data_IF_298671328668
#
_entry.id   IF_298671328668
#
_cell.length_a   1.000
_cell.length_b   1.000
_cell.length_c   1.000
_cell.angle_alpha   90.00
_cell.angle_beta   90.00
_cell.angle_gamma   90.00
#
_symmetry.space_group_name_H-M   'P 1'
#
loop_
_entity.id
_entity.type
_entity.pdbx_description
1 polymer ?
#
# COMPACT_ATOMS: atom_id res chain seq x y z
N UNK A 1 -6.12 15.31 -25.24
CA UNK A 1 -7.48 15.64 -24.53
C UNK A 1 -7.97 14.12 -23.26
N UNK A 2 -7.12 13.12 -23.47
CA UNK A 2 -7.03 11.82 -22.42
C UNK A 2 -6.25 12.53 -21.27
N UNK A 3 -5.22 12.99 -21.26
CA UNK A 3 -4.27 13.63 -19.88
C UNK A 3 -5.27 14.38 -18.54
N UNK A 4 -6.14 15.21 -19.58
CA UNK A 4 -7.20 15.76 -18.38
C UNK A 4 -7.85 15.09 -18.06
N UNK A 5 -8.26 13.93 -18.45
CA UNK A 5 -9.58 12.92 -18.01
C UNK A 5 -8.82 12.23 -17.22
N UNK A 6 -7.82 11.55 -17.59
CA UNK A 6 -7.15 10.97 -16.44
C UNK A 6 -6.74 11.95 -14.76
N UNK A 7 -6.20 12.55 -15.07
CA UNK A 7 -5.79 13.87 -14.21
C UNK A 7 -7.18 14.34 -13.65
N UNK A 8 -8.01 14.45 -13.61
CA UNK A 8 -9.56 14.83 -13.41
C UNK A 8 -10.02 13.79 -12.55
N UNK A 9 -9.08 12.18 -13.20
CA UNK A 9 -10.24 10.88 -12.71
C UNK A 9 -9.29 10.71 -10.92
N UNK A 10 -7.84 10.70 -11.10
CA UNK A 10 -7.17 10.62 -10.06
C UNK A 10 -7.43 11.76 -9.45
N UNK A 11 -7.42 13.26 -9.04
CA UNK A 11 -7.81 13.84 -8.34
C UNK A 11 -9.37 13.67 -7.83
N UNK A 12 -9.89 12.62 -8.24
CA UNK A 12 -11.77 12.65 -7.80
C UNK A 12 -11.03 11.74 -6.61
N UNK A 13 -10.23 10.22 -7.07
CA UNK A 13 -10.10 9.05 -6.78
C UNK A 13 -9.34 10.03 -5.05
N UNK A 14 -8.52 10.49 -5.02
CA UNK A 14 -7.68 11.12 -4.04
C UNK A 14 -8.70 12.13 -3.35
N UNK A 15 -9.86 12.66 -3.74
CA UNK A 15 -9.99 13.20 -2.84
C UNK A 15 -11.52 12.43 -2.34
N UNK A 16 -11.81 11.15 -3.00
CA UNK A 16 -12.69 10.35 -2.31
C UNK A 16 -11.93 9.64 -0.76
N UNK A 17 -10.69 8.93 -1.09
CA UNK A 17 -9.67 8.96 -0.43
C UNK A 17 -9.36 9.86 0.55
N UNK A 18 -9.52 11.01 0.76
CA UNK A 18 -9.05 12.16 2.08
C UNK A 18 -10.48 12.24 2.40
N UNK A 19 -11.98 11.98 1.83
CA UNK A 19 -12.96 12.54 2.01
C UNK A 19 -12.96 10.97 3.20
N UNK A 20 -12.89 10.06 3.06
CA UNK A 20 -13.00 8.75 3.95
C UNK A 20 -12.00 9.42 5.21
N UNK A 21 -11.12 9.24 5.12
CA UNK A 21 -10.61 9.69 5.63
C UNK A 21 -10.79 10.70 7.03
N UNK A 22 -11.31 11.70 6.51
CA UNK A 22 -12.14 13.03 7.39
C UNK A 22 -13.16 12.64 7.67
N UNK A 23 -14.55 11.43 7.33
CA UNK A 23 -15.20 11.04 7.58
C UNK A 23 -15.47 10.11 9.02
N UNK A 24 -13.99 9.28 8.75
CA UNK A 24 -13.64 8.73 10.15
C UNK A 24 -12.98 9.68 10.99
N UNK A 25 -12.39 10.55 11.40
CA UNK A 25 -11.99 11.30 12.36
C UNK A 25 -13.12 12.18 12.85
N UNK A 26 -14.03 12.17 12.26
CA UNK A 26 -15.52 12.91 12.69
C UNK A 26 -16.25 11.69 13.99
N UNK A 27 -15.72 11.02 13.62
CA UNK A 27 -16.81 9.70 15.01
C UNK A 27 -16.04 9.22 15.74
N UNK A 28 -14.97 9.64 15.82
CA UNK A 28 -13.87 9.33 16.92
C UNK A 28 -13.72 9.90 18.46
N UNK A 29 -15.02 10.76 18.50
CA UNK A 29 -15.27 11.42 19.87
C UNK A 29 -15.37 11.23 21.26
N UNK A 30 -15.93 9.57 20.93
CA UNK A 30 -16.60 8.84 22.31
C UNK A 30 -16.02 7.91 22.13
N UNK A 31 -15.19 7.53 23.41
CA UNK A 31 -14.89 6.47 24.45
C UNK A 31 -13.90 6.60 24.96
N UNK A 32 -13.63 6.43 26.14
CA UNK A 32 -12.52 6.03 27.22
C UNK A 32 -11.57 5.62 26.47
N UNK A 33 -10.19 5.91 26.18
CA UNK A 33 -9.23 4.75 26.03
C UNK A 33 -8.56 4.81 26.60
N UNK A 34 -7.57 3.83 26.52
CA UNK A 34 -6.69 3.53 27.56
C UNK A 34 -5.29 4.37 27.32
N UNK A 35 -4.94 4.96 28.17
CA UNK A 35 -4.21 5.86 28.07
C UNK A 35 -2.76 5.97 26.99
N UNK A 36 -2.35 4.14 27.04
CA UNK A 36 -1.16 4.13 26.36
C UNK A 36 -1.42 3.32 24.86
N UNK A 37 -2.54 3.21 24.19
CA UNK A 37 -3.17 2.82 22.93
C UNK A 37 -3.17 1.66 22.83
N UNK A 38 -3.39 0.70 21.94
CA UNK A 38 -3.65 -0.33 21.99
C UNK A 38 -4.67 -1.01 21.09
N UNK A 39 -5.00 -2.30 20.47
CA UNK A 39 -6.35 -2.79 19.66
C UNK A 39 -7.09 -3.71 20.88
N UNK A 40 -8.37 -3.45 20.28
CA UNK A 40 -9.75 -4.41 20.83
C UNK A 40 -10.29 -4.38 19.71
N UNK A 41 -10.96 -5.63 19.45
CA UNK A 41 -12.44 -6.06 18.88
C UNK A 41 -13.13 -4.53 18.80
N UNK A 42 -13.61 -5.29 17.25
CA UNK A 42 -14.46 -3.70 17.24
C UNK A 42 -13.66 -2.20 16.73
N UNK A 43 -12.65 -2.21 16.92
CA UNK A 43 -11.82 -1.51 16.62
C UNK A 43 -11.54 -1.28 15.00
N UNK A 44 -11.77 0.10 14.66
CA UNK A 44 -11.61 0.74 12.87
C UNK A 44 -10.18 1.12 13.19
N UNK A 45 -9.29 0.79 12.11
CA UNK A 45 -8.19 1.47 11.73
C UNK A 45 -7.74 1.52 10.31
N UNK A 46 -7.09 2.81 10.10
CA UNK A 46 -6.60 3.52 8.75
C UNK A 46 -5.34 3.10 8.55
N UNK A 47 -4.40 2.69 8.08
CA UNK A 47 -2.64 2.44 7.87
C UNK A 47 -2.89 2.95 6.33
N UNK A 48 -1.23 3.11 6.19
CA UNK A 48 -0.98 3.73 4.79
C UNK A 48 0.46 3.98 5.03
N UNK A 49 1.83 3.68 3.41
CA UNK A 49 2.53 4.20 3.18
C UNK A 49 2.55 5.09 2.29
N UNK A 50 3.45 5.69 1.99
CA UNK A 50 3.79 6.81 0.81
C UNK A 50 5.27 6.83 0.56
N UNK A 51 5.36 6.13 -0.70
CA UNK A 51 6.97 5.89 -0.85
C UNK A 51 6.94 6.85 -2.55
N UNK A 52 8.50 7.88 -2.11
CA UNK A 52 9.11 8.77 -3.41
C UNK A 52 10.04 8.01 -3.39
N UNK A 53 10.79 8.35 -4.69
CA UNK A 53 12.12 7.89 -5.49
C UNK A 53 12.46 8.94 -6.16
N UNK A 54 13.39 9.19 -6.22
CA UNK A 54 14.07 9.86 -7.56
C UNK A 54 15.92 9.42 -7.12
N UNK A 55 15.93 9.16 -8.17
CA UNK A 55 17.73 8.98 -9.06
C UNK A 55 17.94 10.11 -10.25
N UNK A 56 18.88 10.21 -10.18
CA UNK A 56 19.84 10.97 -11.52
C UNK A 56 21.08 10.46 -11.85
N UNK A 57 21.16 9.47 -12.62
CA UNK A 57 22.37 8.65 -13.10
C UNK A 57 22.84 10.01 -14.05
N UNK A 58 23.85 10.55 -13.99
CA UNK A 58 24.61 11.32 -14.73
C UNK A 58 26.20 10.63 -15.55
N UNK A 59 26.14 9.72 -15.52
CA UNK A 59 27.21 8.58 -16.52
C UNK A 59 26.31 8.12 -17.57
N UNK A 60 24.90 7.92 -17.67
CA UNK A 60 24.09 7.37 -18.41
C UNK A 60 22.72 8.41 -18.51
N UNK A 61 22.83 9.60 -17.98
CA UNK A 61 21.98 10.66 -18.51
C UNK A 61 20.31 10.15 -18.25
N UNK A 62 20.55 9.29 -17.00
CA UNK A 62 19.05 8.46 -16.52
C UNK A 62 18.59 9.47 -15.44
N UNK A 63 17.42 9.89 -15.53
CA UNK A 63 16.38 10.40 -14.33
C UNK A 63 15.06 9.19 -14.13
N UNK A 64 14.98 8.83 -12.84
CA UNK A 64 13.78 8.18 -13.00
C UNK A 64 12.88 8.51 -11.63
N UNK A 65 12.00 8.66 -11.04
CA UNK A 65 10.87 9.55 -10.45
C UNK A 65 9.79 8.75 -10.30
N UNK A 66 9.64 7.91 -8.76
CA UNK A 66 8.27 6.88 -8.48
C UNK A 66 7.57 7.67 -7.18
N UNK A 67 6.84 7.14 -7.01
CA UNK A 67 5.10 7.86 -6.07
C UNK A 67 4.53 6.56 -6.37
N UNK A 68 4.32 6.19 -4.79
CA UNK A 68 3.26 5.24 -4.52
C UNK A 68 3.03 6.15 -3.51
N UNK A 69 1.22 5.17 -3.10
CA UNK A 69 0.52 5.67 -2.10
C UNK A 69 -0.56 4.08 -1.94
N UNK A 70 -0.61 4.07 -0.57
CA UNK A 70 -1.61 2.71 -0.70
C UNK A 70 -1.90 2.39 0.80
N UNK A 71 -3.45 3.24 0.57
CA UNK A 71 -4.08 3.54 2.24
C UNK A 71 -4.56 1.85 2.46
N UNK A 72 -4.71 1.19 3.50
CA UNK A 72 -5.74 0.08 4.15
C UNK A 72 -6.25 0.46 5.36
N UNK A 73 -7.54 0.11 5.05
CA UNK A 73 -8.44 -0.09 6.35
C UNK A 73 -8.68 -1.50 7.02
N UNK A 74 -8.64 -1.60 8.05
CA UNK A 74 -8.89 -2.77 8.73
C UNK A 74 -9.94 -2.73 9.79
N UNK A 75 -10.46 -3.68 10.03
CA UNK A 75 -11.48 -4.29 11.24
C UNK A 75 -11.03 -5.37 11.81
N UNK A 76 -11.37 -4.96 13.49
CA UNK A 76 -11.10 -5.98 14.68
C UNK A 76 -11.86 -7.10 14.55
N UNK A 77 -12.04 -8.09 14.30
CA UNK A 77 -13.08 -8.92 13.70
C UNK A 77 -13.27 -9.90 15.70
N UNK A 78 -11.57 -9.96 16.21
CA UNK A 78 -11.43 -10.52 17.07
C UNK A 78 -10.65 -9.92 17.94
N UNK A 79 -10.06 -10.22 19.13
CA UNK A 79 -9.30 -9.42 19.97
C UNK A 79 -7.84 -9.54 18.99
N UNK A 80 -7.87 -10.39 18.53
CA UNK A 80 -6.21 -10.82 18.18
C UNK A 80 -6.44 -10.55 16.32
N UNK A 81 -7.57 -10.95 15.95
CA UNK A 81 -7.74 -10.73 14.43
C UNK A 81 -8.06 -9.83 13.47
N UNK A 82 -7.74 -8.88 12.33
CA UNK A 82 -8.09 -8.08 11.57
C UNK A 82 -8.18 -8.16 10.32
N UNK A 83 -9.60 -7.96 9.64
CA UNK A 83 -9.32 -8.35 8.32
C UNK A 83 -9.63 -7.13 7.73
N UNK A 84 -9.23 -6.72 6.62
CA UNK A 84 -9.17 -5.18 5.78
C UNK A 84 -8.88 -5.68 4.33
N UNK A 85 -8.93 -4.19 3.73
CA UNK A 85 -8.90 -4.02 2.42
C UNK A 85 -7.71 -2.45 2.10
N UNK A 86 -6.99 -3.19 1.02
CA UNK A 86 -6.10 -2.24 0.73
C UNK A 86 -6.65 -1.36 -1.19
N UNK A 87 -6.06 -0.62 -1.35
CA UNK A 87 -6.24 0.52 -2.47
C UNK A 87 -4.39 0.93 -2.72
N UNK A 88 -4.00 1.08 -3.78
CA UNK A 88 -3.09 1.48 -4.10
C UNK A 88 -2.53 2.25 -5.09
N UNK A 89 -1.69 3.08 -5.50
CA UNK A 89 -1.74 3.76 -6.44
C UNK A 89 -0.46 4.24 -6.86
N UNK A 90 0.39 4.28 -7.55
CA UNK A 90 1.58 3.86 -8.51
C UNK A 90 1.99 4.95 -9.49
N UNK A 91 2.68 5.49 -9.43
CA UNK A 91 3.59 5.88 -10.98
C UNK A 91 4.91 6.00 -10.62
N UNK A 92 5.50 5.90 -11.90
CA UNK A 92 7.11 5.89 -12.23
C UNK A 92 7.31 6.30 -13.43
N UNK A 93 8.01 7.26 -13.86
CA UNK A 93 9.12 8.06 -15.03
C UNK A 93 10.58 7.92 -15.21
N UNK A 94 10.78 7.56 -16.03
CA UNK A 94 12.18 7.24 -16.90
C UNK A 94 12.32 8.14 -17.66
N UNK A 95 13.30 8.80 -17.76
CA UNK A 95 13.73 9.76 -18.85
C UNK A 95 15.37 9.55 -18.89
N UNK A 96 15.85 8.98 -20.41
CA UNK A 96 16.82 8.86 -21.03
C UNK A 96 17.54 10.49 -22.15
N UNK A 97 18.35 10.94 -21.50
CA UNK A 97 19.00 11.87 -22.32
C UNK A 97 17.88 12.85 -22.68
N UNK A 98 16.93 13.45 -22.04
CA UNK A 98 15.93 14.37 -21.88
C UNK A 98 14.72 13.82 -22.89
N UNK A 99 14.87 12.62 -23.44
CA UNK A 99 13.73 12.17 -23.69
C UNK A 99 12.75 10.78 -22.75
N UNK A 100 11.46 10.89 -22.14
CA UNK A 100 10.90 10.12 -21.71
C UNK A 100 11.27 8.16 -22.13
N UNK A 101 11.68 7.21 -21.31
CA UNK A 101 12.03 6.35 -21.79
C UNK A 101 10.81 5.28 -21.55
N UNK A 102 10.20 5.49 -20.35
CA UNK A 102 9.05 4.72 -19.47
C UNK A 102 8.59 5.80 -18.76
N UNK A 103 6.94 5.55 -19.22
CA UNK A 103 5.89 6.32 -17.95
C UNK A 103 4.78 5.21 -17.46
N UNK A 104 4.51 4.76 -15.96
CA UNK A 104 4.22 3.81 -15.98
C UNK A 104 3.49 4.48 -14.82
N UNK A 105 1.82 4.25 -14.89
CA UNK A 105 1.13 4.60 -13.86
C UNK A 105 -0.36 3.22 -13.60
N UNK A 106 -0.50 2.92 -12.10
CA UNK A 106 -1.25 2.14 -12.42
C UNK A 106 -1.88 1.76 -11.14
N UNK A 107 -2.82 1.03 -9.90
CA UNK A 107 -3.80 0.86 -9.75
C UNK A 107 -3.24 -0.53 -8.50
N UNK A 108 -3.34 -0.66 -7.70
CA UNK A 108 -3.54 -2.08 -6.43
C UNK A 108 -4.91 -2.19 -6.12
N UNK A 109 -5.41 -3.03 -6.00
CA UNK A 109 -6.79 -3.37 -4.81
C UNK A 109 -6.61 -4.47 -4.49
N UNK A 110 -6.84 -4.98 -3.10
CA UNK A 110 -6.51 -5.96 -2.28
C UNK A 110 -7.31 -6.20 -0.82
N UNK A 111 -7.20 -7.61 -0.71
CA UNK A 111 -7.75 -7.72 1.00
C UNK A 111 -6.87 -8.64 1.55
N UNK A 112 -6.56 -8.38 3.00
CA UNK A 112 -6.01 -8.55 4.00
C UNK A 112 -6.13 -9.30 5.26
N UNK A 113 -5.59 -10.64 6.08
CA UNK A 113 -6.16 -10.72 7.34
C UNK A 113 -4.54 -10.87 7.98
N UNK A 114 -4.67 -10.01 9.46
CA UNK A 114 -3.56 -9.61 9.91
C UNK A 114 -4.07 -10.79 11.34
N UNK A 115 -2.92 -11.44 11.95
CA UNK A 115 -3.40 -11.92 13.40
C UNK A 115 -2.01 -11.09 14.34
N UNK A 116 -2.32 -10.45 15.43
CA UNK A 116 -2.02 -9.42 16.38
C UNK A 116 -1.55 -10.12 17.29
N UNK A 117 -0.06 -10.53 18.19
CA UNK A 117 0.38 -11.30 19.29
C UNK A 117 -0.16 -10.60 20.22
N UNK A 118 0.21 -9.23 20.51
CA UNK A 118 -0.37 -8.91 21.60
C UNK A 118 -1.60 -7.07 21.13
N UNK A 119 -2.10 -7.50 20.55
CA UNK A 119 -3.14 -6.52 20.22
C UNK A 119 -3.38 -5.16 21.14
N UNK A 120 -3.89 -5.51 22.11
CA UNK A 120 -4.11 -4.48 23.17
C UNK A 120 -2.77 -3.68 23.93
N UNK A 121 -1.39 -4.03 23.86
CA UNK A 121 -0.29 -3.36 24.29
C UNK A 121 0.04 -2.02 23.60
N UNK A 122 0.76 -1.20 23.64
CA UNK A 122 1.29 -0.23 23.60
C UNK A 122 2.25 -0.53 22.22
N UNK A 123 3.16 -2.13 22.09
CA UNK A 123 3.45 -2.57 21.07
C UNK A 123 2.87 -3.57 21.11
N UNK A 124 3.21 -4.15 19.15
CA UNK A 124 2.43 -5.01 19.28
C UNK A 124 3.35 -5.75 17.90
N UNK A 125 3.40 -7.28 17.92
CA UNK A 125 3.88 -7.85 16.43
C UNK A 125 2.69 -8.39 15.84
N UNK A 126 3.02 -8.71 14.44
CA UNK A 126 1.77 -9.26 13.61
C UNK A 126 1.98 -10.00 12.69
N UNK A 127 1.59 -10.67 11.95
CA UNK A 127 1.56 -11.67 10.98
C UNK A 127 0.58 -10.88 9.92
N UNK A 128 0.47 -10.61 8.75
CA UNK A 128 -0.42 -10.20 7.36
C UNK A 128 -0.21 -10.82 6.70
N UNK A 129 -1.59 -11.83 6.02
CA UNK A 129 -1.88 -12.46 4.65
C UNK A 129 -2.23 -11.57 3.70
N UNK A 130 -1.85 -10.97 3.15
CA UNK A 130 -2.63 -10.46 1.86
C UNK A 130 -2.53 -11.26 0.24
N UNK A 131 -3.70 -10.35 -0.69
CA UNK A 131 -4.02 -10.48 -1.71
C UNK A 131 -4.03 -9.65 -2.52
N UNK A 132 -3.78 -9.41 -3.50
CA UNK A 132 -3.70 -8.26 -3.95
C UNK A 132 -4.07 -8.30 -5.88
N UNK A 133 -4.50 -7.52 -6.16
CA UNK A 133 -4.77 -7.13 -7.97
C UNK A 133 -3.96 -5.80 -8.24
N UNK A 134 -3.48 -6.04 -9.41
CA UNK A 134 -2.79 -4.66 -9.53
C UNK A 134 -3.13 -5.00 -11.11
N UNK A 135 -2.87 -3.44 -11.31
CA UNK A 135 -2.93 -3.06 -13.38
C UNK A 135 -1.96 -1.37 -13.66
N UNK A 136 -0.85 -2.24 -14.28
CA UNK A 136 0.35 -1.13 -14.71
C UNK A 136 -0.05 -0.66 -16.29
N UNK A 137 -0.16 0.41 -16.52
CA UNK A 137 0.06 0.90 -17.88
C UNK A 137 0.78 1.80 -18.22
N UNK A 138 1.62 1.39 -19.09
CA UNK A 138 2.72 2.20 -20.04
C UNK A 138 2.20 3.37 -21.15
N UNK A 139 2.19 4.75 -20.74
CA UNK A 139 1.09 5.52 -21.12
C UNK A 139 2.38 5.87 -22.54
N UNK A 140 3.70 5.51 -23.05
CA UNK A 140 3.99 5.56 -23.63
C UNK A 140 3.93 4.69 -25.40
N UNK A 141 3.62 3.91 -24.79
CA UNK A 141 3.59 2.87 -26.00
C UNK A 141 1.67 1.91 -26.07
N UNK A 142 0.95 2.43 -24.74
CA UNK A 142 -0.11 1.44 -24.53
C UNK A 142 -0.20 -0.20 -24.62
N UNK A 143 0.64 -0.19 -23.37
CA UNK A 143 0.98 -1.62 -23.09
C UNK A 143 0.67 -1.29 -21.32
N UNK A 144 -0.21 -2.59 -20.79
CA UNK A 144 -0.52 -2.58 -19.86
C UNK A 144 -0.14 -4.03 -19.23
N UNK A 145 -0.07 -4.31 -17.97
CA UNK A 145 0.18 -5.74 -17.18
C UNK A 145 -0.61 -5.69 -15.91
N UNK A 146 -1.42 -6.47 -15.84
CA UNK A 146 -2.05 -6.87 -15.00
C UNK A 146 -1.68 -8.20 -14.17
N UNK A 147 -1.92 -8.00 -12.91
CA UNK A 147 -0.99 -8.82 -11.63
C UNK A 147 -1.80 -9.32 -10.88
N UNK A 148 -1.67 -10.49 -9.99
CA UNK A 148 -2.33 -10.63 -8.36
C UNK A 148 -1.22 -11.23 -8.09
N UNK A 149 -1.21 -10.81 -7.15
CA UNK A 149 -0.46 -10.83 -6.12
C UNK A 149 -0.14 -11.64 -4.59
N UNK A 150 -0.11 -12.77 -4.33
CA UNK A 150 -0.11 -13.17 -2.62
C UNK A 150 0.93 -13.19 -1.88
N UNK A 151 0.69 -12.77 -0.91
CA UNK A 151 1.81 -12.66 0.28
C UNK A 151 1.63 -12.49 1.73
N UNK A 152 3.10 -13.44 2.45
CA UNK A 152 2.80 -13.30 3.79
C UNK A 152 3.95 -12.27 4.50
N UNK A 153 3.63 -11.19 4.94
CA UNK A 153 4.30 -10.19 5.81
C UNK A 153 4.26 -10.47 7.15
N UNK A 154 5.53 -9.93 7.94
CA UNK A 154 5.65 -9.65 9.90
C UNK A 154 6.21 -8.26 9.71
N UNK A 155 5.35 -7.87 10.93
CA UNK A 155 5.57 -6.38 11.08
C UNK A 155 5.60 -6.16 12.87
N UNK A 156 5.30 -4.70 13.26
CA UNK A 156 5.49 -4.29 14.13
C UNK A 156 4.62 -2.84 14.46
N UNK A 157 4.02 -2.89 15.33
CA UNK A 157 3.34 -1.71 15.72
C UNK A 157 3.16 -1.03 17.05
N UNK A 158 3.86 0.22 17.39
CA UNK A 158 4.16 1.01 18.29
C UNK A 158 2.99 2.40 17.91
N UNK A 159 2.37 2.38 19.14
CA UNK A 159 1.05 3.14 19.33
C UNK A 159 2.06 4.45 20.37
N UNK A 160 1.87 5.93 19.77
CA UNK A 160 3.15 6.78 20.26
C UNK A 160 2.00 7.75 20.77
N UNK A 161 0.16 7.53 20.97
CA UNK A 161 -0.78 7.63 21.51
C UNK A 161 -2.03 7.13 21.69
N UNK A 162 -2.64 7.00 22.21
CA UNK A 162 -4.46 6.11 22.11
C UNK A 162 -4.73 5.61 20.62
N UNK A 163 -4.58 6.39 20.17
CA UNK A 163 -4.97 6.85 18.37
C UNK A 163 -4.59 6.36 17.38
N UNK A 164 -2.94 6.62 17.49
CA UNK A 164 -2.12 6.82 16.41
C UNK A 164 -0.99 6.00 16.94
N UNK A 165 -0.17 5.26 16.03
CA UNK A 165 1.30 4.29 15.70
C UNK A 165 1.59 4.26 14.26
N UNK A 166 3.09 3.83 15.18
CA UNK A 166 3.88 3.83 13.80
C UNK A 166 3.36 2.27 13.60
N UNK A 167 3.77 2.23 12.44
CA UNK A 167 3.98 0.32 11.88
C UNK A 167 4.97 0.33 11.15
N UNK A 168 6.27 -0.96 11.26
CA UNK A 168 6.69 -0.99 10.49
C UNK A 168 6.56 -2.77 9.69
N UNK A 169 6.78 -2.62 8.74
CA UNK A 169 6.56 -4.35 8.02
C UNK A 169 7.51 -4.77 7.08
N UNK A 170 8.11 -6.13 6.85
CA UNK A 170 8.63 -7.21 5.96
C UNK A 170 8.00 -7.74 5.12
N UNK A 171 8.13 -8.26 3.94
CA UNK A 171 7.47 -9.12 2.87
C UNK A 171 8.21 -10.23 3.56
N UNK A 172 7.71 -11.32 3.92
CA UNK A 172 8.87 -13.19 4.34
C UNK A 172 8.38 -13.86 2.58
N UNK A 173 7.17 -14.10 2.32
CA UNK A 173 7.15 -14.93 1.21
C UNK A 173 5.94 -14.37 0.50
N UNK A 174 6.04 -14.56 -0.74
CA UNK A 174 5.53 -13.92 -1.77
C UNK A 174 5.47 -14.56 -3.39
N UNK A 175 3.85 -15.10 -3.71
CA UNK A 175 3.82 -15.16 -5.18
C UNK A 175 3.06 -14.23 -5.71
N UNK A 176 4.09 -14.29 -7.30
CA UNK A 176 2.93 -13.33 -8.06
C UNK A 176 2.98 -14.03 -9.61
N UNK A 177 1.49 -13.42 -9.56
CA UNK A 177 1.47 -13.51 -11.62
C UNK A 177 1.12 -12.60 -11.93
N UNK A 178 1.66 -12.46 -13.19
CA UNK A 178 1.32 -11.47 -14.51
C UNK A 178 1.44 -11.89 -15.53
N UNK A 179 0.44 -10.84 -16.24
CA UNK A 179 0.37 -11.04 -18.10
C UNK A 179 -0.02 -9.54 -18.27
N UNK A 180 0.61 -9.70 -19.71
CA UNK A 180 0.55 -8.26 -20.53
C UNK A 180 -0.60 -8.32 -21.14
N UNK A 181 -1.30 -7.90 -21.33
CA UNK A 181 -3.25 -7.39 -21.99
C UNK A 181 -2.70 -7.35 -23.19
N UNK A 182 -1.88 -8.37 -24.16
CA UNK A 182 -1.68 -8.35 -25.64
C UNK A 182 -1.78 -9.66 -26.08
N UNK A 183 -2.31 -9.85 -27.07
CA UNK A 183 -2.91 -11.23 -28.03
C UNK A 183 -1.40 -11.68 -27.84
N UNK A 184 -1.59 -13.28 -27.69
CA UNK A 184 -0.34 -14.03 -27.76
C UNK A 184 0.70 -13.78 -26.69
N UNK A 185 0.36 -13.05 -25.48
CA UNK A 185 1.06 -12.55 -24.26
C UNK A 185 1.25 -14.03 -23.21
N UNK A 186 2.42 -14.41 -23.06
CA UNK A 186 2.50 -15.46 -21.67
C UNK A 186 2.36 -15.22 -20.57
N UNK A 187 2.06 -15.14 -20.05
CA UNK A 187 1.92 -15.25 -18.32
C UNK A 187 3.42 -15.36 -17.47
N UNK A 188 4.01 -14.17 -16.32
CA UNK A 188 5.18 -14.71 -15.74
C UNK A 188 4.42 -14.77 -14.05
N UNK A 189 5.00 -15.87 -13.70
CA UNK A 189 5.05 -15.92 -12.31
C UNK A 189 6.28 -16.01 -11.55
N UNK A 190 6.36 -15.62 -10.16
CA UNK A 190 7.30 -15.45 -9.70
C UNK A 190 7.27 -16.00 -7.69
N UNK A 191 7.62 -16.96 -7.27
CA UNK A 191 7.67 -17.26 -5.96
C UNK A 191 9.41 -16.17 -5.16
N UNK A 192 9.27 -16.18 -4.50
CA UNK A 192 10.03 -15.35 -3.25
C UNK A 192 9.55 -16.03 -1.93
N UNK A 193 10.78 -16.15 -1.32
CA UNK A 193 10.88 -16.66 -0.17
C UNK A 193 12.32 -15.68 0.77
N UNK A 194 12.16 -14.96 2.24
CA UNK A 194 13.26 -14.50 2.33
C UNK A 194 12.90 -12.69 2.93
N UNK A 195 13.02 -12.33 3.98
CA UNK A 195 12.56 -11.24 4.59
C UNK A 195 14.72 -10.12 4.15
N UNK A 196 14.28 -8.98 3.15
CA UNK A 196 15.30 -8.20 2.98
C UNK A 196 14.96 -6.82 4.20
N UNK A 197 15.97 -6.76 4.89
CA UNK A 197 16.02 -5.58 5.92
C UNK A 197 15.97 -4.44 5.48
N UNK A 198 16.52 -4.35 3.63
CA UNK A 198 16.61 -3.13 3.36
C UNK A 198 14.95 -2.65 2.82
N UNK A 199 14.19 -3.46 2.71
CA UNK A 199 13.00 -3.39 1.65
C UNK A 199 11.65 -3.36 2.99
N UNK A 200 12.43 -2.63 4.32
CA UNK A 200 11.21 -2.61 5.50
C UNK A 200 10.47 -1.19 4.91
N UNK A 201 9.28 -1.36 4.89
CA UNK A 201 8.13 -0.58 4.95
C UNK A 201 7.79 0.19 6.28
N UNK A 202 7.57 1.42 6.38
CA UNK A 202 6.84 2.22 7.39
C UNK A 202 5.75 2.70 7.07
N UNK A 203 4.88 2.60 7.92
CA UNK A 203 3.55 3.31 7.62
C UNK A 203 2.81 4.03 8.85
N UNK A 204 2.33 5.39 8.89
CA UNK A 204 1.58 5.23 10.13
C UNK A 204 -0.11 4.92 10.53
N UNK A 205 -0.42 4.94 11.47
CA UNK A 205 -1.76 3.92 11.32
C UNK A 205 -2.60 4.99 12.46
N UNK A 206 -3.81 4.77 11.76
CA UNK A 206 -4.62 5.85 13.34
C UNK A 206 -5.73 5.18 13.18
N UNK A 207 -5.99 4.72 14.62
CA UNK A 207 -7.42 4.21 15.10
C UNK A 207 -8.63 4.90 15.30
N UNK A 208 -9.88 4.29 15.18
CA UNK A 208 -10.66 5.08 15.48
C UNK A 208 -11.06 4.60 16.86
#
# INVERSE_FOLDING_TARGET
NNLNKLNKKMKKIILTAVALLAFGFANAQEGEKSANGGFSKGDVFVTGAVTFGSTNDKDFDVKTNGFEIAPQVGYFLTENIAIGGKLGFASYKEETSGTDTEDMAGFTVGAFGRYYFTPANQFSLFGQLGLDYSSMENKLVDYKVNGIDAGLGLGMNYFVSSNFSIEAGVAVLGFSSEKADVTGADGKTGFNFGGDWRAVTFGVNYKF
#
